data_IF_621756854104
#
_entry.id   IF_621756854104
#
_cell.length_a   1.000
_cell.length_b   1.000
_cell.length_c   1.000
_cell.angle_alpha   90.00
_cell.angle_beta   90.00
_cell.angle_gamma   90.00
#
_symmetry.space_group_name_H-M   'P 1'
#
loop_
_entity.id
_entity.type
_entity.pdbx_description
1 polymer ?
#
# COMPACT_ATOMS: atom_id res chain seq x y z
N UNK A 1 18.97 -40.03 -6.48
CA UNK A 1 19.78 -39.09 -6.23
C UNK A 1 18.94 -37.77 -7.18
N UNK A 2 17.81 -37.58 -6.21
CA UNK A 2 16.57 -37.26 -6.70
C UNK A 2 16.99 -35.79 -6.17
N UNK A 3 16.95 -34.78 -7.40
CA UNK A 3 17.55 -33.18 -6.37
C UNK A 3 16.02 -32.85 -6.35
N UNK A 4 15.38 -33.04 -5.19
CA UNK A 4 14.53 -31.82 -4.52
C UNK A 4 15.03 -30.68 -5.16
N UNK A 5 14.39 -30.12 -5.92
CA UNK A 5 14.57 -28.66 -6.00
C UNK A 5 13.59 -28.07 -5.27
N UNK A 6 13.56 -27.58 -3.91
CA UNK A 6 12.70 -26.55 -3.51
C UNK A 6 13.17 -25.30 -3.99
N UNK A 7 11.53 -25.18 -4.82
CA UNK A 7 11.39 -24.13 -5.13
C UNK A 7 10.61 -23.14 -3.76
N UNK A 8 11.27 -22.50 -3.68
CA UNK A 8 10.66 -21.67 -2.83
C UNK A 8 9.47 -21.09 -3.50
N UNK A 9 8.93 -21.31 -2.67
CA UNK A 9 6.73 -20.62 -2.66
C UNK A 9 7.35 -18.78 -2.93
N UNK A 10 7.73 -18.65 -4.20
CA UNK A 10 7.60 -17.05 -4.49
C UNK A 10 6.43 -16.63 -4.08
N UNK A 11 5.84 -16.42 -3.47
CA UNK A 11 3.91 -15.82 -3.10
C UNK A 11 4.04 -14.90 -3.98
N UNK A 12 2.95 -14.16 -4.26
CA UNK A 12 2.48 -13.13 -5.08
C UNK A 12 2.53 -11.81 -3.39
N UNK A 13 3.59 -10.79 -3.91
CA UNK A 13 2.73 -9.71 -3.10
C UNK A 13 1.21 -9.68 -2.73
N UNK A 14 1.35 -9.50 -0.99
CA UNK A 14 -0.09 -8.61 -0.82
C UNK A 14 -0.67 -7.64 -0.13
N UNK A 15 -1.16 -7.04 -0.47
CA UNK A 15 -2.09 -5.75 -0.10
C UNK A 15 -2.50 -6.13 1.63
N UNK A 16 -2.52 -5.21 2.64
CA UNK A 16 -2.81 -5.38 3.90
C UNK A 16 -3.35 -3.82 3.79
N UNK A 17 -4.75 -4.33 4.62
CA UNK A 17 -5.20 -3.05 4.78
C UNK A 17 -6.03 -3.41 6.77
N UNK A 18 -5.53 -2.20 7.45
CA UNK A 18 -5.96 -2.00 8.84
C UNK A 18 -5.77 -0.32 8.95
N UNK A 19 -5.12 -0.48 10.42
CA UNK A 19 -5.10 1.03 11.29
C UNK A 19 -3.43 0.70 11.49
N UNK A 20 -2.63 2.00 11.35
CA UNK A 20 -1.52 2.28 11.79
C UNK A 20 -1.26 3.11 13.23
N UNK A 21 -0.56 2.09 14.32
CA UNK A 21 -0.54 3.21 15.29
C UNK A 21 1.33 3.34 15.53
N UNK A 22 1.35 4.81 15.80
CA UNK A 22 2.18 5.38 15.72
C UNK A 22 2.58 5.85 16.99
N UNK A 23 3.64 5.32 17.68
CA UNK A 23 3.37 5.93 19.19
C UNK A 23 2.41 5.99 19.97
N UNK A 24 2.19 6.97 20.55
CA UNK A 24 0.96 7.60 21.69
C UNK A 24 -0.40 7.87 20.96
N UNK A 25 0.00 8.24 19.37
CA UNK A 25 -1.36 8.87 19.02
C UNK A 25 -2.98 8.24 19.09
N UNK A 26 -3.42 9.08 19.83
CA UNK A 26 -5.36 8.78 20.00
C UNK A 26 -5.79 8.18 18.95
N UNK A 27 -5.49 8.86 17.32
CA UNK A 27 -6.52 8.64 16.32
C UNK A 27 -5.40 8.30 15.50
N UNK A 28 -4.85 6.79 15.65
CA UNK A 28 -4.32 6.37 14.20
C UNK A 28 -4.85 6.08 13.37
N UNK A 29 -3.87 6.71 11.95
CA UNK A 29 -4.94 6.16 10.21
C UNK A 29 -4.41 4.90 10.07
N UNK A 30 -5.79 4.98 9.17
CA UNK A 30 -5.62 3.91 8.45
C UNK A 30 -4.64 3.67 7.91
N UNK A 31 -4.58 2.48 7.02
CA UNK A 31 -3.10 1.69 6.69
C UNK A 31 -3.56 1.00 5.62
N UNK A 32 -2.51 1.37 4.11
CA UNK A 32 -2.08 0.56 3.29
C UNK A 32 -0.82 0.12 3.45
N UNK A 33 -0.72 -1.31 2.67
CA UNK A 33 0.71 -1.81 2.90
C UNK A 33 1.06 -2.57 1.83
N UNK A 34 1.83 -2.76 0.89
CA UNK A 34 2.03 -3.78 0.41
C UNK A 34 3.64 -4.77 0.52
N UNK A 35 3.21 -6.00 1.29
CA UNK A 35 3.64 -7.17 1.80
C UNK A 35 4.43 -7.73 0.83
N UNK A 36 5.61 -7.76 0.73
CA UNK A 36 6.64 -8.69 -0.40
C UNK A 36 6.99 -10.02 0.63
N UNK A 37 7.02 -11.12 -0.28
CA UNK A 37 8.05 -11.91 0.31
C UNK A 37 9.24 -12.26 0.76
N UNK A 38 9.99 -11.17 0.09
CA UNK A 38 11.61 -10.81 -0.16
C UNK A 38 11.68 -9.60 0.66
N UNK A 39 12.51 -9.36 2.02
CA UNK A 39 12.90 -8.11 1.90
C UNK A 39 13.76 -7.10 1.00
N UNK A 40 14.67 -7.87 0.54
CA UNK A 40 15.38 -6.88 -0.79
C UNK A 40 14.42 -6.58 -1.92
N UNK A 41 13.22 -7.22 -2.44
CA UNK A 41 12.12 -6.98 -2.88
C UNK A 41 11.51 -5.64 -2.63
N UNK A 42 11.03 -5.71 -1.12
CA UNK A 42 10.80 -4.74 -0.30
C UNK A 42 11.20 -3.41 -0.39
N UNK A 43 12.20 -3.44 -0.56
CA UNK A 43 13.43 -2.19 -0.54
C UNK A 43 13.68 -1.64 -1.72
N UNK A 44 13.38 -2.78 -2.77
CA UNK A 44 13.63 -2.22 -3.53
C UNK A 44 12.36 -1.25 -4.82
N UNK A 45 11.10 -2.35 -4.23
CA UNK A 45 10.38 -1.32 -4.49
C UNK A 45 9.47 -0.13 -3.90
N UNK A 46 9.96 -0.09 -2.69
CA UNK A 46 9.95 0.90 -1.58
C UNK A 46 10.85 2.46 -2.22
N UNK A 47 12.39 2.02 -2.66
CA UNK A 47 13.15 3.04 -3.56
C UNK A 47 12.86 3.50 -5.00
N UNK A 48 11.50 2.11 -5.82
CA UNK A 48 11.18 3.22 -6.93
C UNK A 48 9.98 3.41 -6.71
N UNK A 49 9.14 3.42 -5.92
CA UNK A 49 8.18 4.54 -5.50
C UNK A 49 8.34 5.37 -4.87
N UNK A 50 9.20 6.03 -4.31
CA UNK A 50 9.90 6.96 -3.49
C UNK A 50 9.78 7.30 -4.80
N UNK A 51 11.28 7.04 -6.19
CA UNK A 51 11.21 7.79 -7.17
C UNK A 51 10.49 8.19 -7.91
N UNK A 52 9.21 7.86 -8.18
CA UNK A 52 8.20 8.13 -9.00
C UNK A 52 6.63 8.89 -8.20
N UNK A 53 6.82 9.31 -6.41
CA UNK A 53 5.80 9.89 -6.30
C UNK A 53 5.88 10.81 -6.38
N UNK A 54 5.03 11.70 -5.94
CA UNK A 54 4.97 13.61 -6.53
C UNK A 54 4.04 14.31 -5.69
N UNK A 55 4.66 13.66 -4.13
CA UNK A 55 3.55 14.55 -2.83
C UNK A 55 4.76 15.74 -2.50
N UNK A 56 3.76 16.37 -1.22
CA UNK A 56 4.59 17.27 -0.64
C UNK A 56 5.25 17.05 0.11
N UNK A 57 6.65 16.94 0.46
CA UNK A 57 7.33 16.41 1.76
C UNK A 57 7.06 17.55 3.37
N UNK A 58 6.68 17.67 3.91
CA UNK A 58 6.13 18.52 4.80
C UNK A 58 7.35 18.73 5.92
N UNK A 59 8.08 17.94 6.49
CA UNK A 59 9.08 18.64 6.97
C UNK A 59 10.73 18.16 6.29
N UNK A 60 11.48 18.99 6.21
CA UNK A 60 12.93 18.79 6.02
C UNK A 60 13.33 17.61 7.08
N UNK A 61 12.83 17.19 7.69
CA UNK A 61 13.74 16.33 8.69
C UNK A 61 13.65 14.99 8.24
N UNK A 62 12.38 14.43 7.97
CA UNK A 62 11.74 13.53 6.80
C UNK A 62 11.28 13.48 5.85
N UNK A 63 11.92 13.50 5.11
CA UNK A 63 12.36 13.17 3.58
C UNK A 63 11.37 11.76 3.12
N UNK A 64 11.24 10.79 3.72
CA UNK A 64 10.69 9.81 3.59
C UNK A 64 9.26 9.92 3.50
N UNK A 65 8.39 10.86 4.45
CA UNK A 65 7.02 11.17 4.62
C UNK A 65 6.84 11.89 3.52
N UNK A 66 5.54 11.77 2.80
CA UNK A 66 4.91 12.78 1.24
C UNK A 66 3.52 12.90 1.56
N UNK A 67 3.09 13.86 1.20
CA UNK A 67 1.41 13.63 1.54
C UNK A 67 0.74 14.51 0.27
N UNK A 68 -0.09 13.97 0.01
CA UNK A 68 -1.11 14.32 -1.03
C UNK A 68 -0.69 14.07 -2.52
N UNK A 69 0.38 12.85 -2.49
CA UNK A 69 1.02 12.25 -3.98
C UNK A 69 -0.25 11.95 -4.69
N UNK A 70 -0.39 11.88 -6.17
CA UNK A 70 -1.04 11.42 -6.80
C UNK A 70 -0.91 10.24 -7.76
N UNK A 71 0.47 10.56 -8.17
CA UNK A 71 1.25 9.20 -8.97
C UNK A 71 0.73 7.57 -8.30
N UNK A 72 0.46 7.49 -6.94
CA UNK A 72 0.33 6.26 -6.30
C UNK A 72 -1.00 5.75 -6.00
N UNK A 73 -1.41 5.38 -6.92
CA UNK A 73 -3.26 5.10 -6.39
C UNK A 73 -3.83 3.82 -5.88
N UNK A 74 -4.71 4.00 -4.52
CA UNK A 74 -5.03 2.62 -4.07
C UNK A 74 -6.90 2.79 -4.81
N UNK A 75 -7.13 1.54 -5.43
CA UNK A 75 -8.39 1.44 -5.28
C UNK A 75 -8.68 -0.08 -4.74
N UNK A 76 -9.97 0.15 -3.89
CA UNK A 76 -10.40 -1.13 -3.29
C UNK A 76 -12.18 -1.55 -4.24
N UNK A 77 -12.29 -2.42 -4.60
CA UNK A 77 -13.43 -2.37 -5.44
C UNK A 77 -14.45 -2.62 -4.19
N UNK A 78 -15.78 -1.85 -5.00
CA UNK A 78 -16.98 -1.58 -4.30
C UNK A 78 -17.59 -2.84 -3.85
N UNK A 79 -17.40 -3.95 -4.79
CA UNK A 79 -18.12 -5.36 -4.84
C UNK A 79 -17.67 -6.51 -4.17
N UNK A 80 -17.15 -7.07 -3.63
CA UNK A 80 -16.59 -8.12 -3.71
C UNK A 80 -16.98 -9.49 -4.40
N UNK A 81 -15.64 -10.61 -4.75
CA UNK A 81 -15.95 -11.65 -5.18
C UNK A 81 -16.30 -12.24 -4.22
N UNK A 82 -17.12 -13.80 -4.79
CA UNK A 82 -17.25 -14.31 -3.67
C UNK A 82 -16.46 -15.34 -3.56
N UNK A 83 -16.32 -15.94 -2.37
CA UNK A 83 -15.58 -16.75 -1.93
C UNK A 83 -13.79 -16.19 -2.17
N UNK A 84 -13.48 -15.24 -2.68
CA UNK A 84 -12.41 -14.31 -2.23
C UNK A 84 -12.21 -13.29 -1.59
N UNK A 85 -13.40 -12.26 -1.53
CA UNK A 85 -13.05 -10.60 -0.62
C UNK A 85 -13.57 -9.76 -1.80
N UNK A 86 -12.74 -8.44 -1.21
CA UNK A 86 -12.78 -7.48 -2.29
C UNK A 86 -10.96 -7.24 -2.85
N UNK A 87 -11.49 -6.67 -3.90
CA UNK A 87 -10.04 -6.82 -4.81
C UNK A 87 -9.40 -5.24 -4.34
N UNK A 88 -8.42 -5.35 -3.91
CA UNK A 88 -7.77 -4.14 -3.77
C UNK A 88 -6.31 -4.17 -4.66
N UNK A 89 -5.95 -2.81 -5.31
CA UNK A 89 -5.35 -2.15 -6.14
C UNK A 89 -4.18 -1.39 -5.87
N UNK A 90 -2.74 -1.19 -5.85
CA UNK A 90 -1.98 -0.80 -6.42
C UNK A 90 -1.78 -0.17 -7.18
N UNK A 91 -1.38 0.61 -7.58
CA UNK A 91 -1.33 1.20 -8.90
C UNK A 91 -0.24 2.81 -8.90
N UNK A 92 0.16 2.63 -10.04
CA UNK A 92 1.44 4.00 -9.71
C UNK A 92 1.33 4.23 -11.70
N UNK A 93 1.42 5.53 -12.20
CA UNK A 93 2.36 6.28 -13.29
C UNK A 93 3.21 7.07 -12.82
N UNK A 94 4.29 6.82 -13.56
CA UNK A 94 5.03 7.53 -13.77
C UNK A 94 5.04 8.96 -14.16
N UNK A 95 4.21 9.47 -14.86
CA UNK A 95 3.72 10.45 -15.41
C UNK A 95 2.03 10.34 -15.36
N UNK A 96 0.80 11.59 -14.31
CA UNK A 96 -0.06 11.41 -14.38
C UNK A 96 -0.85 11.68 -16.11
N UNK A 97 -0.27 11.90 -17.37
CA UNK A 97 -0.72 11.95 -18.57
C UNK A 97 -0.58 10.65 -19.40
N UNK A 98 -0.15 9.57 -18.74
CA UNK A 98 0.92 8.20 -19.16
C UNK A 98 -0.76 7.82 -19.55
N UNK A 99 -0.93 6.87 -20.18
CA UNK A 99 -2.18 5.64 -20.76
C UNK A 99 -1.88 4.25 -19.66
N UNK A 100 -0.48 4.25 -19.90
CA UNK A 100 0.05 2.81 -18.79
C UNK A 100 0.16 2.88 -17.57
N UNK A 101 0.07 1.81 -16.53
CA UNK A 101 0.82 1.70 -15.35
C UNK A 101 2.14 1.53 -15.67
N UNK A 102 3.01 2.35 -14.53
CA UNK A 102 4.55 1.83 -14.57
C UNK A 102 4.55 0.93 -13.16
N UNK A 103 3.40 0.73 -12.50
CA UNK A 103 3.57 0.18 -10.81
C UNK A 103 1.70 -0.92 -11.01
N UNK A 104 1.73 -2.42 -10.54
CA UNK A 104 0.63 -2.49 -10.43
C UNK A 104 0.74 -3.83 -9.33
N UNK A 105 0.33 -3.55 -8.16
CA UNK A 105 -0.01 -4.75 -7.63
C UNK A 105 -1.43 -4.79 -7.36
N UNK A 106 -1.94 -6.56 -6.94
CA UNK A 106 -3.23 -6.22 -6.50
C UNK A 106 -3.76 -7.71 -6.15
N UNK A 107 -4.29 -7.83 -4.83
CA UNK A 107 -4.64 -9.13 -3.96
C UNK A 107 -5.97 -9.10 -3.57
N UNK A 108 -6.34 -9.92 -2.93
CA UNK A 108 -8.06 -9.88 -2.36
C UNK A 108 -7.80 -9.52 -0.73
N UNK A 109 -8.29 -8.29 -0.14
CA UNK A 109 -8.52 -8.51 1.07
C UNK A 109 -9.71 -8.96 2.06
N UNK A 110 -10.25 -9.11 2.59
CA UNK A 110 -11.23 -9.91 3.43
C UNK A 110 -12.46 -8.55 4.03
N UNK A 111 -13.56 -8.81 3.80
CA UNK A 111 -14.35 -7.76 4.63
C UNK A 111 -14.25 -7.13 5.99
N UNK A 112 -13.45 -7.55 6.64
CA UNK A 112 -12.90 -7.49 7.95
C UNK A 112 -11.65 -6.64 7.72
N UNK A 113 -10.82 -6.69 7.33
CA UNK A 113 -9.72 -5.67 7.01
C UNK A 113 -10.35 -4.75 6.19
N UNK A 114 -10.98 -4.41 4.90
CA UNK A 114 -11.83 -3.17 4.60
C UNK A 114 -12.62 -2.81 5.67
N UNK A 115 -13.47 -3.05 6.39
CA UNK A 115 -14.21 -2.87 7.65
C UNK A 115 -13.40 -1.75 8.41
N UNK A 116 -12.17 -2.90 9.12
CA UNK A 116 -11.30 -1.82 9.71
C UNK A 116 -10.63 -0.55 9.07
N UNK A 117 -9.99 -0.83 7.85
CA UNK A 117 -9.49 0.13 7.13
C UNK A 117 -10.52 1.08 7.25
N UNK A 118 -12.06 1.03 6.69
CA UNK A 118 -12.84 2.12 6.83
C UNK A 118 -12.66 2.88 7.68
N UNK A 119 -13.21 2.16 8.96
CA UNK A 119 -12.93 3.03 10.36
C UNK A 119 -12.30 3.74 10.90
N UNK A 120 -11.06 3.18 10.79
CA UNK A 120 -9.66 3.97 11.03
C UNK A 120 -9.56 5.30 9.85
N UNK A 121 -10.01 5.12 8.73
CA UNK A 121 -10.32 6.24 7.70
C UNK A 121 -11.02 7.71 7.91
N UNK A 122 -12.24 7.07 8.41
CA UNK A 122 -13.37 7.67 8.47
C UNK A 122 -12.92 8.84 9.87
N UNK A 123 -11.94 8.11 10.91
CA UNK A 123 -11.78 8.84 11.83
C UNK A 123 -10.43 9.72 11.93
N UNK A 124 -9.34 9.40 11.15
CA UNK A 124 -8.29 10.04 10.67
C UNK A 124 -8.38 11.27 9.25
N UNK A 125 -9.38 11.10 8.68
CA UNK A 125 -9.71 11.64 7.75
C UNK A 125 -8.29 11.49 6.30
N UNK A 126 -7.61 10.56 6.79
CA UNK A 126 -6.41 9.75 5.70
C UNK A 126 -6.27 8.25 6.04
N UNK A 127 -5.29 8.18 5.02
CA UNK A 127 -4.59 6.71 5.22
C UNK A 127 -2.90 6.89 4.81
N UNK A 128 -2.21 6.06 5.43
CA UNK A 128 -1.08 6.08 5.35
C UNK A 128 -0.65 5.10 4.25
N UNK A 129 0.00 4.97 3.47
CA UNK A 129 0.48 4.18 1.92
C UNK A 129 2.12 3.29 2.80
N UNK A 130 2.38 2.36 2.89
CA UNK A 130 3.29 2.18 2.97
C UNK A 130 4.05 0.52 1.96
N UNK A 131 5.37 0.09 2.00
CA UNK A 131 5.44 -1.37 1.89
C UNK A 131 6.19 -2.16 2.94
N UNK A 132 6.15 -3.40 3.17
CA UNK A 132 6.61 -4.23 3.95
C UNK A 132 7.07 -5.22 3.30
N UNK A 133 7.79 -6.04 4.22
CA UNK A 133 8.16 -7.85 4.23
C UNK A 133 7.63 -8.03 5.52
N UNK A 134 6.23 -9.00 5.28
CA UNK A 134 5.56 -9.73 6.47
C UNK A 134 4.94 -8.64 7.23
N UNK A 135 5.27 -8.73 8.35
CA UNK A 135 4.63 -7.33 8.98
C UNK A 135 5.60 -6.10 9.49
N UNK A 136 6.96 -6.68 9.12
CA UNK A 136 7.83 -5.56 9.16
C UNK A 136 7.45 -4.02 7.94
N UNK A 137 6.61 -3.21 8.58
CA UNK A 137 6.82 -1.76 7.45
C UNK A 137 7.83 -0.88 7.64
N UNK A 138 8.17 -0.70 6.13
CA UNK A 138 9.15 0.16 5.56
C UNK A 138 9.07 1.85 5.67
N UNK A 139 8.21 1.77 6.98
CA UNK A 139 8.04 3.60 7.29
C UNK A 139 9.34 4.30 7.02
N UNK A 140 10.33 4.26 6.90
CA UNK A 140 11.47 5.09 7.01
C UNK A 140 12.26 4.98 5.70
N UNK A 141 11.83 4.48 4.29
CA UNK A 141 11.79 4.45 3.28
C UNK A 141 10.63 4.76 2.28
N UNK A 142 9.18 4.82 2.81
CA UNK A 142 8.23 5.04 1.97
C UNK A 142 7.11 5.22 2.81
N UNK A 143 6.87 7.01 3.46
CA UNK A 143 5.44 6.80 4.18
C UNK A 143 5.13 7.53 3.47
N UNK A 144 3.66 7.21 2.94
CA UNK A 144 2.90 8.39 1.94
C UNK A 144 1.78 8.70 2.94
N UNK A 145 1.04 9.74 2.93
CA UNK A 145 0.11 10.23 3.35
C UNK A 145 -1.13 10.76 2.62
N UNK A 146 -1.99 10.00 2.47
CA UNK A 146 -3.14 9.80 1.30
C UNK A 146 -4.90 10.36 1.94
N UNK A 147 -5.17 11.33 1.26
CA UNK A 147 -6.34 11.58 1.58
C UNK A 147 -7.92 11.03 0.79
N UNK A 148 -7.73 10.71 -0.28
CA UNK A 148 -8.12 9.56 -1.32
C UNK A 148 -8.24 8.44 -1.84
N UNK A 149 -9.20 7.52 -0.89
CA UNK A 149 -9.36 6.37 -2.02
C UNK A 149 -10.18 6.26 -3.01
N UNK A 150 -9.48 5.61 -4.28
CA UNK A 150 -10.45 5.90 -5.67
C UNK A 150 -11.59 4.90 -5.45
N UNK A 151 -12.97 5.27 -5.87
CA UNK A 151 -14.00 3.69 -6.04
C UNK A 151 -13.91 4.19 -7.47
N UNK A 152 -14.68 3.29 -7.91
CA UNK A 152 -14.77 3.11 -9.26
C UNK A 152 -16.29 2.86 -9.09
N UNK A 153 -16.28 4.67 -9.99
CA UNK A 153 -18.03 4.89 -9.81
C UNK A 153 -18.06 6.08 -9.32
N UNK A 154 -17.43 6.66 -9.27
CA UNK A 154 -17.21 8.21 -8.62
C UNK A 154 -16.35 9.00 -10.56
#
# INVERSE_FOLDING_TARGET
MTANGNHSKDTAPRIILGGLQVGEDPNPPALVAISYPSCDRAHAVAKYLMSIQNGTIPFQSASNVCAGDTAIKVNISPKPVKDKGYLCQVMAKADPRHLTYCFYVASYVTEEEVSVFYSFFDVANHYVFTVGHETDLLLDTIHIIKYIVSRRGD
#
